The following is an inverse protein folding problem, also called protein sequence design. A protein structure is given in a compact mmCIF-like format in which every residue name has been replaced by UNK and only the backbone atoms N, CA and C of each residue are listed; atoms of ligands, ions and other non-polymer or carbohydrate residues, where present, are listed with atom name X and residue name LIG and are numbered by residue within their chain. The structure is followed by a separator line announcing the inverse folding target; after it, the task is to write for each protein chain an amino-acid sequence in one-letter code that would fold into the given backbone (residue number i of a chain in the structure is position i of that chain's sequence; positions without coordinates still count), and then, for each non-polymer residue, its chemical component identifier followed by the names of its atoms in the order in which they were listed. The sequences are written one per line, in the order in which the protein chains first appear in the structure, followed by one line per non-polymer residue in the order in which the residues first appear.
data_IF_950363208646
#
_entry.id   IF_950363208646
#
_cell.length_a   1.000
_cell.length_b   1.000
_cell.length_c   1.000
_cell.angle_alpha   90.00
_cell.angle_beta   90.00
_cell.angle_gamma   90.00
#
_symmetry.space_group_name_H-M   'P 1'
#
loop_
_entity.id
_entity.type
_entity.pdbx_description
1 polymer ?
#
# COMPACT_ATOMS: atom_id res chain seq x y z
N UNK A 1 14.01 10.73 29.54
CA UNK A 1 14.15 9.49 28.83
C UNK A 1 14.10 10.31 27.80
N UNK A 2 14.33 9.90 26.62
CA UNK A 2 15.08 10.70 25.44
C UNK A 2 13.88 10.47 24.46
N UNK A 3 13.17 11.06 23.65
CA UNK A 3 12.70 11.07 22.49
C UNK A 3 13.24 10.13 21.42
N UNK A 4 12.85 9.07 20.47
CA UNK A 4 12.86 8.77 19.36
C UNK A 4 12.89 9.57 18.03
N UNK A 5 13.44 9.64 17.29
CA UNK A 5 12.72 10.07 16.04
C UNK A 5 12.17 9.11 15.26
N UNK A 6 11.34 9.71 14.47
CA UNK A 6 10.94 8.74 13.17
C UNK A 6 11.82 7.96 12.27
N UNK A 7 11.69 6.62 12.43
CA UNK A 7 12.98 6.21 11.43
C UNK A 7 12.72 5.78 10.24
N UNK A 8 11.40 6.16 9.96
CA UNK A 8 11.02 6.46 8.30
C UNK A 8 11.63 7.70 7.84
N UNK A 9 10.63 9.13 8.70
CA UNK A 9 11.72 10.36 8.55
C UNK A 9 13.09 10.53 8.22
N UNK A 10 13.55 10.29 9.22
CA UNK A 10 15.11 9.42 9.41
C UNK A 10 16.01 8.92 8.02
N UNK A 11 15.27 8.31 6.90
CA UNK A 11 15.80 7.84 6.48
C UNK A 11 15.34 8.49 4.53
N UNK A 12 14.21 9.07 4.99
CA UNK A 12 13.73 10.16 3.83
C UNK A 12 15.26 11.06 2.84
N UNK A 13 15.67 10.97 1.72
CA UNK A 13 16.11 11.31 0.61
C UNK A 13 17.41 10.48 0.89
N UNK A 14 17.47 9.52 1.56
CA UNK A 14 18.97 9.05 1.82
C UNK A 14 18.59 7.18 1.25
N UNK A 15 17.69 6.34 2.23
CA UNK A 15 17.82 5.32 1.23
C UNK A 15 16.20 5.06 0.93
N UNK A 16 15.27 5.76 1.38
CA UNK A 16 13.63 5.57 1.33
C UNK A 16 13.47 7.18 0.37
N UNK A 17 12.53 6.83 -0.63
CA UNK A 17 11.52 7.76 -0.93
C UNK A 17 10.22 8.13 -0.36
N UNK A 18 9.25 8.92 -0.91
CA UNK A 18 8.35 9.55 -0.29
C UNK A 18 7.20 8.40 -0.56
N UNK A 19 6.36 8.35 0.28
CA UNK A 19 5.02 6.92 -0.33
C UNK A 19 3.72 7.76 -0.98
N UNK A 20 3.70 9.34 -1.13
CA UNK A 20 3.14 10.38 -1.79
C UNK A 20 3.92 11.40 -2.68
N UNK A 21 4.67 11.27 -3.77
CA UNK A 21 5.13 11.57 -4.67
C UNK A 21 4.48 13.13 -5.70
N UNK A 22 4.19 14.46 -4.70
CA UNK A 22 3.69 15.35 -5.57
C UNK A 22 3.88 16.68 -4.52
N UNK A 23 3.91 17.62 -5.35
CA UNK A 23 3.50 19.01 -5.20
C UNK A 23 2.40 19.53 -4.33
N UNK A 24 2.22 20.37 -3.70
CA UNK A 24 0.62 20.67 -3.30
C UNK A 24 0.89 22.53 -3.00
N UNK A 25 0.41 23.04 -3.24
CA UNK A 25 0.59 24.56 -2.84
C UNK A 25 -1.18 24.65 -2.02
N UNK A 26 -2.02 25.86 -1.91
CA UNK A 26 -2.91 25.85 -1.53
C UNK A 26 -3.99 24.69 -1.29
N UNK A 27 -3.99 23.55 -2.32
CA UNK A 27 -5.00 22.55 -2.37
C UNK A 27 -4.10 21.34 -1.57
N UNK A 28 -3.25 21.56 -0.51
CA UNK A 28 -2.17 20.84 0.13
C UNK A 28 -3.20 19.66 1.07
N UNK A 29 -3.73 20.03 1.80
CA UNK A 29 -4.98 19.42 2.48
C UNK A 29 -5.63 18.50 1.88
N UNK A 30 -6.58 19.20 0.80
CA UNK A 30 -7.42 17.90 0.22
C UNK A 30 -6.98 16.84 -0.62
N UNK A 31 -5.70 17.32 -1.62
CA UNK A 31 -4.51 16.01 -2.18
C UNK A 31 -3.96 15.13 -0.54
N UNK A 32 -4.20 15.54 0.54
CA UNK A 32 -3.47 14.32 1.56
C UNK A 32 -4.90 13.96 2.04
N UNK A 33 -5.73 14.39 2.33
CA UNK A 33 -7.48 13.92 2.68
C UNK A 33 -7.64 12.67 1.79
N UNK A 34 -7.56 12.90 0.25
CA UNK A 34 -7.70 11.96 -0.71
C UNK A 34 -6.80 11.07 -0.68
N UNK A 35 -5.39 11.21 -0.20
CA UNK A 35 -4.49 10.05 -0.30
C UNK A 35 -4.60 8.89 0.94
N UNK A 36 -5.20 9.88 1.89
CA UNK A 36 -5.48 8.40 3.26
C UNK A 36 -6.40 7.76 2.68
N UNK A 37 -7.72 8.68 1.82
CA UNK A 37 -8.63 7.77 1.72
C UNK A 37 -8.48 6.51 0.47
N UNK A 38 -7.79 7.03 0.05
CA UNK A 38 -6.90 6.37 -1.34
C UNK A 38 -6.69 5.07 -0.93
N UNK A 39 -5.78 4.81 0.00
CA UNK A 39 -4.80 4.15 1.06
C UNK A 39 -6.08 3.65 1.75
N UNK A 40 -7.06 3.59 2.39
CA UNK A 40 -7.65 3.10 3.68
C UNK A 40 -8.97 2.56 3.03
N UNK A 41 -9.17 2.65 1.74
CA UNK A 41 -9.75 1.82 0.20
C UNK A 41 -8.80 0.88 0.33
N UNK A 42 -8.00 1.07 -0.28
CA UNK A 42 -7.24 -0.25 -0.96
C UNK A 42 -6.53 -1.21 -0.11
N UNK A 43 -6.25 -0.65 1.36
CA UNK A 43 -5.98 -1.82 2.20
C UNK A 43 -7.40 -2.73 3.00
N UNK A 44 -8.39 -1.98 2.84
CA UNK A 44 -9.40 -2.81 3.15
C UNK A 44 -9.70 -3.60 1.77
N UNK A 45 -9.92 -3.63 0.63
CA UNK A 45 -10.22 -3.93 -1.04
C UNK A 45 -9.33 -4.81 -1.15
N UNK A 46 -8.09 -4.74 -0.51
CA UNK A 46 -7.32 -5.81 -0.89
C UNK A 46 -6.25 -6.55 -0.06
N UNK A 47 -6.97 -6.25 0.97
CA UNK A 47 -6.29 -7.12 2.07
C UNK A 47 -5.72 -8.21 1.64
N UNK A 48 -6.67 -9.35 1.25
CA UNK A 48 -6.09 -11.05 0.47
C UNK A 48 -4.63 -10.91 -0.19
N UNK A 49 -4.65 -9.71 -0.99
CA UNK A 49 -3.64 -9.33 -2.27
C UNK A 49 -2.00 -9.28 -0.75
N UNK A 50 -1.58 -9.14 0.38
CA UNK A 50 -0.75 -8.98 0.93
C UNK A 50 0.00 -7.58 0.51
N UNK A 51 -0.41 -6.78 0.72
CA UNK A 51 0.21 -5.28 0.19
C UNK A 51 1.59 -4.85 0.96
N UNK A 52 2.75 -4.85 0.29
CA UNK A 52 3.90 -4.03 1.27
C UNK A 52 3.44 -2.70 1.31
N UNK A 53 3.75 -2.15 0.50
CA UNK A 53 3.66 -0.11 -0.25
C UNK A 53 2.57 -0.35 -0.98
N UNK A 54 2.00 1.43 -0.77
CA UNK A 54 1.31 1.79 -2.08
C UNK A 54 1.99 3.43 -2.18
N UNK A 55 2.26 3.75 -3.14
CA UNK A 55 2.86 4.61 -3.93
C UNK A 55 1.76 5.82 -4.35
N UNK A 56 1.83 6.82 -4.24
CA UNK A 56 1.12 7.88 -4.95
C UNK A 56 1.42 8.86 -5.47
N UNK A 57 1.37 8.99 -7.29
CA UNK A 57 2.15 10.29 -7.52
C UNK A 57 0.94 10.70 -8.51
N UNK A 58 0.95 11.89 -8.43
CA UNK A 58 0.15 12.73 -8.81
C UNK A 58 0.47 13.87 -9.76
N UNK A 59 0.36 13.92 -10.93
CA UNK A 59 0.63 15.08 -12.29
C UNK A 59 -0.97 15.78 -11.80
N UNK A 60 -0.88 16.76 -12.95
CA UNK A 60 -1.90 18.02 -13.00
C UNK A 60 -3.82 17.26 -13.41
N UNK A 61 -3.45 16.03 -13.94
CA UNK A 61 -4.51 15.10 -14.12
C UNK A 61 -4.93 13.79 -13.96
N UNK A 62 -3.52 13.30 -13.62
CA UNK A 62 -3.49 11.94 -13.70
C UNK A 62 -3.02 11.58 -11.94
N UNK A 63 -3.63 10.80 -11.70
CA UNK A 63 -3.46 10.21 -10.37
C UNK A 63 -2.48 8.37 -10.49
N UNK A 64 -1.67 7.98 -10.47
CA UNK A 64 -0.57 6.84 -10.49
C UNK A 64 -0.42 6.33 -9.36
N UNK A 65 -1.09 4.71 -8.86
CA UNK A 65 -1.04 4.30 -7.79
C UNK A 65 -0.74 3.01 -7.87
N UNK A 66 0.86 3.26 -7.62
CA UNK A 66 1.64 1.88 -7.32
C UNK A 66 2.02 1.07 -6.50
N UNK A 67 1.77 -0.37 -6.56
CA UNK A 67 0.73 -0.49 -5.33
C UNK A 67 2.35 -2.07 -5.60
N UNK A 68 2.91 -2.47 -4.60
CA UNK A 68 3.20 -2.59 -4.37
C UNK A 68 3.63 -4.32 -2.84
N UNK A 69 3.33 -5.33 -4.36
CA UNK A 69 2.61 -7.02 -3.09
C UNK A 69 3.28 -8.22 -3.57
N UNK A 70 2.68 -9.12 -2.82
CA UNK A 70 3.59 -10.05 -2.44
C UNK A 70 2.75 -11.16 -3.88
N UNK A 71 1.09 -10.67 -4.08
CA UNK A 71 0.33 -11.65 -4.94
C UNK A 71 -0.23 -11.20 -6.00
N UNK A 72 0.57 -10.54 -7.25
CA UNK A 72 0.01 -9.54 -8.04
C UNK A 72 -1.32 -10.19 -9.03
N UNK A 73 -1.22 -11.67 -9.05
CA UNK A 73 -2.65 -12.08 -9.48
C UNK A 73 -3.97 -11.98 -9.44
N UNK A 74 -4.01 -11.54 -8.13
CA UNK A 74 -5.13 -11.21 -6.71
C UNK A 74 -5.73 -10.03 -7.16
N UNK A 75 -4.82 -9.19 -7.46
CA UNK A 75 -5.18 -7.47 -8.07
C UNK A 75 -5.34 -7.42 -9.29
N UNK A 76 -4.82 -8.15 -10.00
CA UNK A 76 -5.21 -8.35 -11.85
C UNK A 76 -6.17 -9.30 -11.90
N UNK A 77 -6.34 -10.14 -11.67
CA UNK A 77 -7.65 -11.22 -11.55
C UNK A 77 -7.50 -12.01 -13.07
N UNK A 78 -8.57 -12.12 -13.05
CA UNK A 78 -8.79 -13.04 -14.66
C UNK A 78 -9.35 -11.84 -15.62
N UNK A 79 -8.14 -12.17 -16.48
CA UNK A 79 -7.46 -11.06 -17.77
C UNK A 79 -7.72 -9.32 -17.62
N UNK A 80 -7.55 -8.88 -16.59
CA UNK A 80 -6.89 -7.27 -15.80
C UNK A 80 -8.94 -7.24 -15.24
N UNK A 81 -9.67 -7.87 -15.46
CA UNK A 81 -10.89 -7.42 -14.85
C UNK A 81 -11.26 -6.39 -13.78
N UNK A 82 -10.21 -7.39 -12.66
CA UNK A 82 -10.23 -7.03 -11.11
C UNK A 82 -9.30 -5.28 -11.05
N UNK A 83 -8.42 -4.86 -12.34
CA UNK A 83 -7.84 -4.01 -11.81
C UNK A 83 -8.86 -2.56 -12.56
N UNK A 84 -9.36 -3.07 -13.50
CA UNK A 84 -10.27 -2.69 -14.13
C UNK A 84 -11.50 -1.70 -13.46
N UNK A 85 -12.29 -2.58 -12.50
CA UNK A 85 -13.21 -2.38 -11.68
C UNK A 85 -12.33 -1.50 -10.78
N UNK A 86 -11.09 -1.84 -10.41
CA UNK A 86 -10.49 -0.64 -9.46
C UNK A 86 -10.07 0.71 -9.74
N UNK A 87 -9.82 0.62 -11.09
CA UNK A 87 -9.74 1.98 -11.59
C UNK A 87 -11.23 2.79 -11.57
N UNK A 88 -12.13 2.05 -11.79
CA UNK A 88 -13.38 2.56 -11.70
C UNK A 88 -14.28 3.44 -10.53
N UNK A 89 -13.42 2.71 -9.43
CA UNK A 89 -14.44 2.32 -7.94
C UNK A 89 -12.97 3.71 -7.43
N UNK A 90 -11.61 3.99 -7.87
CA UNK A 90 -11.09 4.85 -7.20
C UNK A 90 -11.35 6.13 -8.63
N UNK A 91 -11.65 6.11 -9.64
CA UNK A 91 -12.31 7.23 -10.46
C UNK A 91 -13.24 8.17 -9.60
N UNK A 92 -14.04 6.89 -8.74
CA UNK A 92 -15.54 7.48 -8.25
C UNK A 92 -14.93 8.36 -6.77
N UNK A 93 -14.06 7.65 -6.20
CA UNK A 93 -13.37 7.99 -5.26
C UNK A 93 -12.64 9.76 -5.60
N UNK A 94 -12.02 10.09 -6.05
CA UNK A 94 -11.23 10.92 -6.38
C UNK A 94 -11.61 11.67 -7.66
N UNK A 95 -12.75 11.58 -8.34
CA UNK A 95 -13.23 12.23 -9.14
C UNK A 95 -12.03 12.46 -10.94
N UNK A 96 -10.89 11.70 -10.79
CA UNK A 96 -9.56 11.79 -11.34
C UNK A 96 -9.67 10.76 -12.20
N UNK A 97 -8.78 10.93 -13.53
CA UNK A 97 -8.10 9.73 -13.99
C UNK A 97 -6.91 8.77 -13.12
N UNK A 98 -7.44 7.71 -12.90
CA UNK A 98 -6.34 7.00 -12.14
C UNK A 98 -5.91 5.44 -12.85
N UNK A 99 -4.21 5.64 -12.61
CA UNK A 99 -3.77 4.64 -13.45
C UNK A 99 -3.27 3.98 -12.33
N UNK A 100 -3.16 2.50 -12.27
CA UNK A 100 -2.22 1.52 -11.40
C UNK A 100 -1.37 0.69 -12.07
N UNK A 101 0.00 0.87 -11.21
CA UNK A 101 0.64 -0.01 -11.60
C UNK A 101 1.24 -1.33 -10.54
N UNK A 102 1.20 -2.24 -10.75
CA UNK A 102 1.17 -3.42 -10.24
C UNK A 102 2.70 -3.74 -10.00
N UNK A 103 3.51 -3.88 -8.72
CA UNK A 103 4.81 -4.34 -8.58
C UNK A 103 4.82 -5.30 -7.62
N UNK A 104 5.52 -6.58 -8.41
CA UNK A 104 5.93 -7.96 -7.36
C UNK A 104 7.04 -7.79 -6.69
N UNK A 105 6.69 -7.82 -5.51
CA UNK A 105 7.69 -8.37 -3.91
C UNK A 105 8.09 -9.61 -4.52
N UNK A 106 9.52 -9.56 -5.07
CA UNK A 106 10.74 -10.99 -5.60
C UNK A 106 10.39 -11.68 -4.10
N UNK A 107 10.51 -11.33 -3.14
CA UNK A 107 10.79 -11.61 -1.96
C UNK A 107 10.65 -11.70 -0.71
N UNK A 108 8.80 -12.09 -0.33
CA UNK A 108 7.96 -11.17 0.73
C UNK A 108 8.73 -11.64 1.66
N UNK A 109 9.31 -13.31 2.03
CA UNK A 109 9.95 -13.46 3.55
C UNK A 109 10.55 -12.20 3.94
N UNK A 110 10.93 -11.19 3.35
CA UNK A 110 12.00 -10.31 3.89
C UNK A 110 11.26 -9.06 4.12
N UNK A 111 10.12 -8.63 3.58
CA UNK A 111 9.27 -7.51 3.95
C UNK A 111 8.45 -7.44 5.30
N UNK A 112 8.95 -6.94 6.16
CA UNK A 112 8.32 -6.70 7.48
C UNK A 112 6.65 -6.56 7.78
N UNK A 113 6.41 -5.69 6.25
CA UNK A 113 5.17 -5.48 6.56
C UNK A 113 4.41 -6.94 6.26
N UNK A 114 4.97 -7.97 5.25
CA UNK A 114 3.94 -8.80 4.45
C UNK A 114 4.21 -9.73 5.77
N UNK A 115 5.29 -10.00 6.56
CA UNK A 115 5.58 -10.84 7.41
C UNK A 115 4.39 -10.80 8.98
N UNK A 116 4.52 -9.51 9.16
CA UNK A 116 3.66 -8.86 10.01
C UNK A 116 2.12 -9.55 9.84
N UNK A 117 1.39 -8.98 8.54
CA UNK A 117 0.29 -9.45 7.77
C UNK A 117 0.07 -11.19 8.01
N UNK A 118 1.61 -11.56 7.97
CA UNK A 118 0.84 -12.87 7.45
C UNK A 118 0.53 -13.64 9.13
N UNK A 119 1.61 -12.99 10.33
CA UNK A 119 1.42 -13.33 11.60
C UNK A 119 0.18 -13.01 12.07
N UNK A 120 -0.05 -11.85 11.79
CA UNK A 120 -1.73 -11.57 11.99
C UNK A 120 -3.03 -12.61 11.16
N UNK A 121 -2.54 -12.53 10.22
CA UNK A 121 -4.04 -13.76 9.98
C UNK A 121 -3.66 -14.98 10.50
N UNK A 122 -2.27 -15.79 10.69
CA UNK A 122 -2.42 -16.77 11.37
C UNK A 122 -3.04 -16.57 13.29
N UNK A 123 -2.93 -15.09 13.68
CA UNK A 123 -3.40 -15.13 15.30
C UNK A 123 -5.15 -14.85 14.69
N UNK A 124 -5.48 -14.46 14.35
CA UNK A 124 -6.60 -14.20 13.26
C UNK A 124 -7.47 -16.24 13.40
N UNK A 125 -6.63 -16.82 13.07
CA UNK A 125 -6.83 -18.27 13.01
C UNK A 125 -6.28 -18.92 13.95
N UNK A 126 -6.58 -18.44 14.85
CA UNK A 126 -6.40 -19.05 16.32
C UNK A 126 -5.37 -19.62 17.06
N UNK A 127 -3.74 -19.52 15.67
CA UNK A 127 -2.81 -19.93 16.18
C UNK A 127 -2.28 -19.77 17.48
N UNK A 128 -1.71 -20.26 18.37
CA UNK A 128 -0.83 -19.73 19.57
C UNK A 128 0.21 -19.00 18.84
N UNK A 129 0.47 -17.68 19.06
CA UNK A 129 1.43 -16.68 19.30
C UNK A 129 3.07 -17.08 18.85
N UNK A 130 3.47 -18.08 19.78
CA UNK A 130 4.42 -18.66 19.62
C UNK A 130 5.26 -19.32 18.54
N UNK A 131 3.78 -20.03 17.93
CA UNK A 131 3.93 -20.85 16.86
C UNK A 131 3.90 -20.31 15.65
N UNK A 132 3.00 -19.21 15.72
CA UNK A 132 2.96 -17.78 14.45
C UNK A 132 4.51 -16.95 14.31
N UNK A 133 4.98 -16.63 15.08
CA UNK A 133 6.29 -16.23 15.39
C UNK A 133 7.09 -16.97 14.68
N UNK A 134 7.78 -18.53 15.54
CA UNK A 134 8.64 -18.90 15.06
C UNK A 134 8.25 -19.61 13.87
N UNK A 135 7.25 -19.65 12.84
CA UNK A 135 7.28 -19.97 11.77
C UNK A 135 7.60 -18.85 10.88
N UNK A 136 7.53 -17.49 11.05
CA UNK A 136 7.84 -16.91 10.43
C UNK A 136 9.14 -15.72 10.68
N UNK A 137 10.63 -16.29 11.69
CA UNK A 137 11.42 -16.38 11.48
C UNK A 137 12.39 -17.75 10.83
#
# INVERSE_FOLDING_TARGET
MGQKVNPIANRLGIIRGWDSNWFGGKDFSEKLVEDAKIRKYLNVRLAKASISKIIIERTLKLVTVTIATARPGIIIGKGGQEVDKLKEELKKLTGKEVQINIFEVKRPEVDAVIVGQNIARQLEGRVSFRRAVRTAI
#
